data_IF_214423783947
#
_entry.id   IF_214423783947
#
_cell.length_a   1.000
_cell.length_b   1.000
_cell.length_c   1.000
_cell.angle_alpha   90.00
_cell.angle_beta   90.00
_cell.angle_gamma   90.00
#
_symmetry.space_group_name_H-M   'P 1'
#
loop_
_entity.id
_entity.type
_entity.pdbx_description
1 polymer ?
#
# COMPACT_ATOMS: atom_id res chain seq x y z
N UNK A 1 -13.71 10.10 6.47
CA UNK A 1 -13.54 9.69 5.09
C UNK A 1 -13.74 10.46 3.82
N UNK A 2 -12.93 11.96 4.20
CA UNK A 2 -13.00 12.94 3.12
C UNK A 2 -12.23 12.33 1.93
N UNK A 3 -12.65 12.46 0.76
CA UNK A 3 -11.91 12.15 -0.46
C UNK A 3 -11.28 11.24 -1.35
N UNK A 4 -11.93 10.19 -1.45
CA UNK A 4 -11.55 9.15 -2.00
C UNK A 4 -12.31 9.20 -3.40
N UNK A 5 -13.11 9.80 -3.13
CA UNK A 5 -14.71 9.70 -4.53
C UNK A 5 -14.83 8.36 -4.72
N UNK A 6 -14.73 7.36 -4.21
CA UNK A 6 -15.25 6.12 -4.72
C UNK A 6 -16.43 6.00 -4.56
N UNK A 7 -17.32 5.87 -5.52
CA UNK A 7 -18.58 5.35 -5.88
C UNK A 7 -19.00 4.25 -4.96
N UNK A 8 -18.64 3.78 -4.04
CA UNK A 8 -18.87 2.68 -3.22
C UNK A 8 -19.85 2.34 -2.65
N UNK A 9 -21.18 2.11 -3.41
CA UNK A 9 -22.66 1.78 -2.86
C UNK A 9 -22.99 0.82 -1.54
N UNK A 10 -24.26 1.02 -1.17
CA UNK A 10 -24.20 0.12 -0.20
C UNK A 10 -25.24 -1.22 -0.62
N UNK A 11 -24.72 -2.18 -0.28
CA UNK A 11 -25.20 -3.54 -0.64
C UNK A 11 -25.74 -4.18 1.08
N UNK A 12 -27.38 -4.32 1.11
CA UNK A 12 -27.87 -5.28 2.37
C UNK A 12 -27.25 -6.27 2.73
N UNK A 13 -26.32 -7.18 2.07
CA UNK A 13 -26.00 -8.12 2.49
C UNK A 13 -24.34 -7.56 2.98
N UNK A 14 -23.46 -7.07 2.27
CA UNK A 14 -22.35 -6.82 2.74
C UNK A 14 -21.80 -5.56 2.87
N UNK A 15 -22.49 -4.98 2.63
CA UNK A 15 -22.90 -3.16 3.17
C UNK A 15 -21.75 -2.60 1.96
N UNK A 16 -21.00 -1.36 3.01
CA UNK A 16 -19.94 -0.65 1.87
C UNK A 16 -19.35 -1.79 1.20
N UNK A 17 -19.00 -1.81 0.04
CA UNK A 17 -18.40 -2.70 -0.66
C UNK A 17 -18.00 -2.24 -2.54
N UNK A 18 -16.92 -2.35 -2.92
CA UNK A 18 -16.64 -2.15 -3.94
C UNK A 18 -16.90 -2.97 -4.81
N UNK A 19 -17.40 -2.35 -6.34
CA UNK A 19 -17.90 -3.24 -7.17
C UNK A 19 -17.58 -2.98 -8.67
N UNK A 20 -17.57 -4.41 -9.23
CA UNK A 20 -16.73 -4.30 -10.60
C UNK A 20 -17.54 -3.52 -11.74
N UNK A 21 -17.12 -3.06 -12.84
CA UNK A 21 -17.99 -2.18 -14.18
C UNK A 21 -19.00 -3.84 -14.33
N UNK A 22 -19.01 -4.43 -13.81
CA UNK A 22 -20.30 -5.70 -14.20
C UNK A 22 -21.73 -5.30 -13.03
N UNK A 23 -21.00 -4.74 -12.09
CA UNK A 23 -22.30 -4.48 -11.01
C UNK A 23 -22.03 -5.47 -10.11
N UNK A 24 -21.10 -6.30 -9.96
CA UNK A 24 -21.26 -7.30 -9.22
C UNK A 24 -19.97 -7.01 -7.87
N UNK A 25 -20.60 -7.35 -6.82
CA UNK A 25 -19.02 -6.93 -5.72
C UNK A 25 -18.30 -7.26 -5.65
N UNK A 26 -16.93 -7.01 -5.60
CA UNK A 26 -15.81 -7.71 -5.85
C UNK A 26 -15.53 -8.27 -4.28
N UNK A 27 -14.53 -9.56 -4.24
CA UNK A 27 -13.93 -10.23 -3.52
C UNK A 27 -12.56 -10.52 -3.20
N UNK A 28 -11.87 -9.67 -2.82
CA UNK A 28 -10.54 -10.21 -2.73
C UNK A 28 -10.27 -10.96 -1.86
N UNK A 29 -8.91 -11.44 -1.83
CA UNK A 29 -8.30 -12.42 -1.09
C UNK A 29 -7.84 -11.34 0.46
N UNK A 30 -7.66 -12.17 1.29
CA UNK A 30 -6.74 -11.58 2.42
C UNK A 30 -5.51 -11.22 2.57
N UNK A 31 -4.61 -11.84 1.41
CA UNK A 31 -3.47 -11.50 0.88
C UNK A 31 -3.37 -9.84 0.17
N UNK A 32 -4.58 -9.77 -1.03
CA UNK A 32 -4.80 -8.87 -1.31
C UNK A 32 -5.06 -7.16 -0.96
N UNK A 33 -5.72 -8.16 0.48
CA UNK A 33 -6.18 -6.31 1.28
C UNK A 33 -5.13 -6.35 2.06
N UNK A 34 -3.91 -7.06 2.22
CA UNK A 34 -2.82 -6.85 3.58
C UNK A 34 -2.02 -6.08 2.14
N UNK A 35 -1.72 -7.04 1.37
CA UNK A 35 -0.66 -5.54 -0.28
C UNK A 35 -1.17 -4.65 -0.28
N UNK A 36 -2.31 -4.07 -0.59
CA UNK A 36 -3.34 -2.98 -0.81
C UNK A 36 -2.75 -1.89 0.23
N UNK A 37 -3.19 -2.41 1.56
CA UNK A 37 -3.00 -1.45 2.36
C UNK A 37 -1.07 -1.18 2.71
N UNK A 38 -0.78 -1.94 2.87
CA UNK A 38 0.58 -1.75 2.94
C UNK A 38 1.48 -1.36 1.64
N UNK A 39 1.24 -1.26 0.76
CA UNK A 39 1.39 -0.64 -0.99
C UNK A 39 1.18 0.37 -1.06
N UNK A 40 -0.22 0.68 -0.73
CA UNK A 40 -0.88 2.56 -0.71
C UNK A 40 -0.03 3.15 -0.09
N UNK A 41 0.48 2.92 1.76
CA UNK A 41 1.15 2.96 2.61
C UNK A 41 2.80 3.80 1.65
N UNK A 42 3.28 2.72 1.53
CA UNK A 42 4.49 2.89 0.75
C UNK A 42 4.46 3.96 -0.30
N UNK A 43 3.64 4.68 -0.74
CA UNK A 43 3.52 5.34 -1.99
C UNK A 43 2.82 7.01 -1.83
N UNK A 44 1.89 7.27 -0.16
CA UNK A 44 1.38 7.91 0.14
C UNK A 44 2.28 8.42 0.96
N UNK A 45 3.27 9.49 1.08
CA UNK A 45 4.32 10.20 1.75
C UNK A 45 4.40 11.58 1.45
N UNK A 46 4.85 12.00 2.36
CA UNK A 46 5.04 13.83 2.43
C UNK A 46 6.34 14.19 2.14
N UNK A 47 6.88 15.37 2.06
CA UNK A 47 7.66 16.26 1.40
C UNK A 47 9.25 15.23 1.72
N UNK A 48 9.33 14.52 3.30
CA UNK A 48 10.35 14.37 3.63
C UNK A 48 10.35 12.76 3.45
N UNK A 49 9.47 12.35 1.97
CA UNK A 49 9.33 11.25 1.86
C UNK A 49 9.17 10.00 2.88
N UNK A 50 8.43 10.21 4.01
CA UNK A 50 7.93 9.40 4.89
C UNK A 50 6.55 9.29 4.85
N UNK A 51 5.87 8.15 5.60
CA UNK A 51 4.56 8.54 5.74
C UNK A 51 3.64 9.34 5.98
N UNK A 52 3.31 9.74 5.11
CA UNK A 52 2.12 11.18 5.81
C UNK A 52 0.71 10.32 7.22
N UNK A 53 0.70 11.13 8.09
CA UNK A 53 -0.16 11.01 8.96
C UNK A 53 -1.91 11.24 8.39
N UNK A 54 -1.76 11.59 7.81
CA UNK A 54 -3.54 12.10 7.24
C UNK A 54 -4.47 12.55 8.86
N UNK A 55 -5.48 12.56 9.15
CA UNK A 55 -6.30 13.00 10.44
C UNK A 55 -5.66 11.98 11.54
N UNK A 56 -5.02 10.84 11.89
CA UNK A 56 -4.53 10.18 12.60
C UNK A 56 -5.37 10.38 13.84
N UNK A 57 -6.85 9.45 13.27
CA UNK A 57 -7.91 9.26 14.38
C UNK A 57 -7.52 8.82 15.53
N UNK A 58 -6.57 8.31 15.99
CA UNK A 58 -6.85 7.75 17.13
C UNK A 58 -5.85 9.12 18.21
N UNK A 59 -5.84 9.94 17.55
CA UNK A 59 -4.60 11.25 18.44
C UNK A 59 -5.07 12.63 17.94
N UNK A 60 -6.36 13.33 19.05
CA UNK A 60 -6.77 14.45 18.59
C UNK A 60 -5.68 15.65 17.94
N UNK A 61 -4.62 15.79 18.93
CA UNK A 61 -3.76 16.47 18.85
C UNK A 61 -2.53 16.30 17.35
N UNK A 62 -2.97 14.94 16.27
CA UNK A 62 -2.54 15.25 15.33
C UNK A 62 -3.50 15.71 14.37
N UNK A 63 -4.67 15.75 14.48
CA UNK A 63 -5.40 16.88 13.43
C UNK A 63 -4.92 18.12 12.70
N UNK A 64 -3.91 18.46 13.17
CA UNK A 64 -3.13 19.45 12.99
C UNK A 64 -2.27 19.47 11.72
N UNK A 65 -2.14 18.13 11.78
CA UNK A 65 -0.98 17.30 11.16
C UNK A 65 -1.18 16.96 9.86
N UNK A 66 -2.50 17.05 9.65
CA UNK A 66 -3.32 16.71 8.56
C UNK A 66 -2.86 16.48 6.72
N UNK A 67 -2.34 17.69 6.61
CA UNK A 67 -2.00 18.19 5.42
C UNK A 67 -0.06 17.63 5.31
N UNK A 68 0.75 17.77 6.20
CA UNK A 68 1.78 17.65 5.82
C UNK A 68 2.67 17.05 7.13
N UNK A 69 1.30 16.17 7.74
CA UNK A 69 2.41 15.64 8.66
C UNK A 69 2.94 14.51 8.33
N UNK A 70 4.05 13.60 8.76
CA UNK A 70 5.07 12.63 8.51
C UNK A 70 5.18 11.81 9.38
N UNK A 71 5.78 10.53 9.40
CA UNK A 71 5.65 9.85 10.71
C UNK A 71 6.80 8.50 10.08
N UNK A 72 7.99 8.74 10.83
CA UNK A 72 9.10 8.23 11.03
C UNK A 72 8.84 6.80 12.00
N UNK A 73 8.21 6.67 12.52
CA UNK A 73 7.55 5.67 13.63
C UNK A 73 6.61 4.85 12.48
N UNK A 74 5.49 5.31 11.69
CA UNK A 74 4.85 4.01 11.58
C UNK A 74 5.77 4.09 9.63
N UNK A 75 6.62 4.87 9.01
CA UNK A 75 7.61 4.41 8.15
C UNK A 75 8.13 2.80 8.59
N UNK A 76 9.32 3.44 9.53
CA UNK A 76 8.99 1.60 10.18
C UNK A 76 8.44 1.06 10.56
N UNK A 77 6.96 0.59 11.06
CA UNK A 77 6.52 0.03 11.32
C UNK A 77 5.64 -0.66 9.86
N UNK A 78 5.81 -0.06 9.04
CA UNK A 78 5.19 -0.74 7.36
C UNK A 78 6.27 -1.08 6.69
N UNK A 79 7.34 -0.81 6.97
CA UNK A 79 8.58 -1.40 6.55
C UNK A 79 9.00 -2.90 7.27
N UNK A 80 8.60 -2.92 8.69
CA UNK A 80 8.46 -4.11 9.16
C UNK A 80 7.12 -5.07 8.97
N UNK A 81 6.00 -4.61 8.07
CA UNK A 81 4.93 -5.02 7.86
C UNK A 81 4.69 -5.67 6.48
N UNK A 82 6.01 -5.04 5.65
CA UNK A 82 6.05 -5.56 4.21
C UNK A 82 7.17 -6.65 4.25
N UNK A 83 8.24 -6.72 5.18
CA UNK A 83 8.96 -7.84 5.57
C UNK A 83 7.92 -9.04 5.65
N UNK A 84 7.32 -8.64 6.76
CA UNK A 84 6.53 -9.68 7.77
C UNK A 84 5.69 -10.21 6.54
N UNK A 85 4.86 -9.64 6.16
CA UNK A 85 4.22 -10.29 4.94
C UNK A 85 4.78 -11.14 3.98
N UNK A 86 6.03 -10.83 4.03
CA UNK A 86 6.38 -11.42 2.12
C UNK A 86 7.05 -12.94 3.16
N UNK A 87 7.59 -12.75 4.22
CA UNK A 87 7.70 -13.90 5.16
C UNK A 87 6.57 -14.92 5.37
N UNK A 88 5.33 -14.49 5.22
CA UNK A 88 4.27 -14.82 5.99
C UNK A 88 3.95 -16.10 4.36
N UNK A 89 3.77 -15.20 2.83
CA UNK A 89 3.89 -15.84 1.50
C UNK A 89 4.84 -16.99 1.57
N UNK A 90 6.30 -16.85 2.19
CA UNK A 90 7.00 -17.72 1.76
C UNK A 90 6.54 -18.89 3.28
N UNK A 91 6.04 -19.06 3.99
CA UNK A 91 5.57 -19.60 5.11
C UNK A 91 4.48 -20.69 3.78
N UNK A 92 3.41 -19.78 3.41
CA UNK A 92 2.72 -20.54 3.05
C UNK A 92 2.59 -21.14 1.34
N UNK A 93 3.95 -20.98 0.89
CA UNK A 93 4.28 -21.78 -0.23
C UNK A 93 5.27 -22.89 0.20
N UNK A 94 5.68 -23.03 1.20
CA UNK A 94 6.21 -24.16 2.19
C UNK A 94 5.23 -25.01 2.66
N UNK A 95 4.31 -24.70 3.02
CA UNK A 95 2.91 -25.11 3.70
C UNK A 95 2.08 -25.96 2.69
N UNK A 96 2.44 -25.15 1.91
CA UNK A 96 1.15 -25.70 0.89
C UNK A 96 1.29 -25.72 -0.94
N UNK A 97 2.68 -25.33 -1.22
CA UNK A 97 3.24 -25.39 -2.42
C UNK A 97 2.44 -24.11 -3.05
N UNK A 98 2.01 -22.98 -2.53
CA UNK A 98 1.03 -22.19 -3.81
C UNK A 98 2.17 -21.29 -3.85
N UNK A 99 2.47 -21.26 -5.16
CA UNK A 99 3.53 -20.56 -6.07
C UNK A 99 3.15 -19.11 -6.74
N UNK A 100 1.75 -18.89 -6.68
CA UNK A 100 1.30 -17.93 -7.69
C UNK A 100 -0.04 -17.85 -6.92
N UNK A 101 -0.38 -15.89 -6.90
CA UNK A 101 -1.65 -15.53 -6.03
C UNK A 101 -2.54 -14.55 -7.58
N UNK A 102 -3.61 -14.49 -7.39
CA UNK A 102 -4.53 -13.71 -8.13
C UNK A 102 -4.77 -12.66 -7.38
N UNK A 103 -4.71 -11.23 -8.13
CA UNK A 103 -5.03 -10.10 -7.10
C UNK A 103 -5.46 -9.55 -8.59
N UNK A 104 -6.01 -8.07 -7.78
CA UNK A 104 -6.70 -7.07 -8.93
C UNK A 104 -5.95 -6.53 -9.77
N UNK A 105 -6.13 -6.78 -11.15
CA UNK A 105 -4.84 -6.26 -12.13
C UNK A 105 -4.96 -4.57 -12.17
N UNK A 106 -5.88 -3.97 -11.37
CA UNK A 106 -5.43 -2.45 -10.53
C UNK A 106 -4.61 -2.40 -9.83
N UNK A 107 -4.10 -3.52 -8.86
CA UNK A 107 -3.25 -3.53 -8.35
C UNK A 107 -1.75 -3.23 -9.02
N UNK A 108 -1.71 -4.04 -10.16
CA UNK A 108 -0.26 -4.01 -11.15
C UNK A 108 0.83 -2.93 -10.23
N UNK A 109 0.17 -1.62 -10.93
CA UNK A 109 0.95 -0.27 -10.79
C UNK A 109 1.76 -0.63 -9.24
N UNK A 110 0.85 -0.81 -8.20
CA UNK A 110 1.73 -0.94 -7.04
C UNK A 110 3.24 -1.38 -6.59
N UNK A 111 3.13 -2.28 -7.48
CA UNK A 111 4.44 -3.34 -7.96
C UNK A 111 5.57 -2.65 -8.63
N UNK A 112 5.15 -1.22 -9.20
CA UNK A 112 6.37 -0.86 -9.33
C UNK A 112 7.55 -0.37 -8.23
N UNK A 113 8.87 -0.73 -8.98
CA UNK A 113 9.95 -0.40 -8.30
C UNK A 113 11.06 0.18 -8.61
N UNK A 114 11.98 0.01 -8.03
CA UNK A 114 13.42 0.57 -7.84
C UNK A 114 13.67 2.10 -7.59
N UNK A 115 14.84 1.99 -7.58
CA UNK A 115 15.66 3.00 -6.47
C UNK A 115 15.04 4.79 -6.80
N UNK A 116 15.30 5.03 -8.19
CA UNK A 116 14.64 5.80 -8.22
C UNK A 116 13.39 6.81 -8.66
N UNK A 117 12.55 5.56 -8.27
CA UNK A 117 11.30 5.80 -8.02
C UNK A 117 10.85 6.16 -6.46
N UNK A 118 11.58 5.26 -6.05
CA UNK A 118 11.44 5.57 -4.62
C UNK A 118 11.81 6.88 -3.96
N UNK A 119 12.75 7.31 -4.52
CA UNK A 119 13.81 8.42 -4.14
C UNK A 119 12.66 9.42 -4.53
N UNK A 120 11.75 9.51 -5.60
CA UNK A 120 11.03 10.56 -6.08
C UNK A 120 9.79 10.46 -5.71
N UNK A 121 9.26 11.52 -4.43
CA UNK A 121 8.28 11.85 -3.89
C UNK A 121 6.70 11.81 -4.72
N UNK A 122 6.72 12.93 -6.07
CA UNK A 122 6.09 12.99 -6.94
C UNK A 122 5.94 11.91 -7.42
N UNK A 123 7.09 10.73 -8.29
CA UNK A 123 6.70 9.95 -8.59
C UNK A 123 6.25 8.97 -7.76
N UNK A 124 6.23 8.63 -6.95
CA UNK A 124 5.56 8.06 -5.55
C UNK A 124 4.10 8.33 -5.48
N UNK A 125 3.87 9.63 -5.41
CA UNK A 125 2.00 10.15 -5.17
C UNK A 125 1.25 10.02 -6.69
N UNK A 126 2.50 10.38 -7.62
CA UNK A 126 1.73 10.02 -8.93
C UNK A 126 1.10 8.68 -9.27
N UNK A 127 2.04 7.49 -8.92
CA UNK A 127 1.28 5.96 -8.51
C UNK A 127 0.07 5.81 -7.82
N UNK A 128 -0.02 6.49 -6.14
CA UNK A 128 -0.46 6.55 -5.75
C UNK A 128 -1.81 7.00 -6.40
N UNK A 129 -2.14 8.19 -7.15
CA UNK A 129 -3.16 8.95 -7.51
C UNK A 129 -3.88 7.73 -8.77
N UNK A 130 -3.02 7.40 -9.90
CA UNK A 130 -3.28 6.97 -10.69
C UNK A 130 -4.17 5.59 -10.39
N UNK A 131 -3.92 4.84 -9.22
CA UNK A 131 -4.40 4.05 -8.72
C UNK A 131 -5.51 4.25 -8.10
N UNK A 132 -5.69 5.23 -7.18
CA UNK A 132 -6.63 6.05 -6.58
C UNK A 132 -7.82 6.32 -8.08
N UNK A 133 -7.77 6.84 -8.79
CA UNK A 133 -8.35 7.47 -9.89
C UNK A 133 -8.90 6.24 -10.65
N UNK A 134 -8.15 5.02 -10.92
CA UNK A 134 -8.57 4.02 -12.07
C UNK A 134 -9.30 3.25 -10.82
N UNK A 135 -9.56 3.28 -9.82
CA UNK A 135 -10.45 2.46 -8.73
C UNK A 135 -11.39 3.16 -7.96
N UNK A 136 -11.82 4.82 -8.59
CA UNK A 136 -12.81 5.52 -7.89
C UNK A 136 -14.19 5.13 -8.00
N UNK A 137 -14.63 4.61 -9.00
CA UNK A 137 -15.64 4.23 -8.75
C UNK A 137 -15.74 2.54 -9.31
N UNK A 138 -15.22 1.59 -9.91
CA UNK A 138 -15.47 -0.07 -10.46
C UNK A 138 -14.55 -0.19 -10.46
N UNK A 139 -14.05 -1.31 -9.91
CA UNK A 139 -12.91 -1.82 -10.48
C UNK A 139 -13.25 -2.57 -11.68
N UNK A 140 -12.25 -2.97 -13.13
CA UNK A 140 -12.48 -3.62 -13.70
C UNK A 140 -12.79 -4.92 -14.17
N UNK A 141 -12.78 -5.91 -12.63
CA UNK A 141 -13.09 -7.24 -12.01
C UNK A 141 -12.40 -7.86 -13.14
N UNK A 142 -11.18 -7.19 -13.55
CA UNK A 142 -10.25 -8.29 -14.09
C UNK A 142 -8.89 -8.66 -13.22
N UNK A 143 -8.28 -9.98 -13.23
CA UNK A 143 -7.24 -10.43 -12.26
C UNK A 143 -5.73 -10.86 -12.90
N UNK A 144 -4.91 -10.23 -12.25
CA UNK A 144 -3.58 -10.87 -12.83
C UNK A 144 -3.16 -11.71 -11.62
N UNK A 145 -2.04 -12.35 -12.06
CA UNK A 145 -1.55 -13.54 -11.71
C UNK A 145 0.14 -13.16 -11.08
N UNK A 146 0.16 -13.30 -10.10
CA UNK A 146 1.71 -13.09 -9.53
C UNK A 146 2.33 -14.25 -8.90
N UNK A 147 3.49 -13.77 -9.00
CA UNK A 147 4.39 -15.54 -8.31
C UNK A 147 4.74 -14.39 -6.73
N UNK A 148 4.66 -15.77 -6.16
CA UNK A 148 5.27 -15.49 -4.80
C UNK A 148 6.47 -14.62 -4.58
N UNK A 149 7.80 -15.57 -5.27
CA UNK A 149 8.81 -14.72 -5.39
C UNK A 149 8.71 -13.26 -5.63
N UNK A 150 7.81 -13.23 -6.88
CA UNK A 150 8.22 -11.46 -7.36
C UNK A 150 7.42 -10.49 -6.20
N UNK A 151 6.08 -10.83 -5.68
CA UNK A 151 5.50 -10.62 -4.65
C UNK A 151 6.76 -10.27 -3.32
N UNK A 152 7.36 -11.70 -3.12
CA UNK A 152 8.18 -11.38 -2.10
C UNK A 152 9.23 -10.14 -2.01
N UNK A 153 10.24 -10.22 -2.91
CA UNK A 153 11.34 -9.26 -3.57
C UNK A 153 11.25 -7.98 -3.59
N UNK A 154 9.89 -7.63 -4.69
CA UNK A 154 9.25 -6.70 -4.67
C UNK A 154 9.04 -4.95 -3.08
N UNK A 155 8.50 -6.64 -2.33
CA UNK A 155 7.78 -6.13 -1.02
C UNK A 155 9.65 -6.08 -0.17
N UNK A 156 10.22 -6.45 0.21
CA UNK A 156 11.28 -6.64 0.93
C UNK A 156 12.25 -5.54 0.53
N UNK A 157 12.37 -5.34 -1.15
CA UNK A 157 13.25 -4.34 -1.76
C UNK A 157 12.53 -3.25 -1.50
N UNK A 158 11.20 -2.85 -1.28
CA UNK A 158 10.47 -1.57 -0.46
C UNK A 158 10.81 -1.29 1.02
N UNK A 159 10.69 -2.35 1.68
CA UNK A 159 11.53 -1.99 3.42
C UNK A 159 12.30 -1.77 3.59
N UNK A 160 13.85 -2.85 2.82
CA UNK A 160 14.86 -1.91 2.36
C UNK A 160 15.68 -0.88 2.74
N UNK A 161 15.08 -0.24 1.46
CA UNK A 161 14.52 0.43 0.99
C UNK A 161 14.35 2.10 2.14
N UNK A 162 12.74 1.81 2.84
CA UNK A 162 12.75 2.42 3.54
C UNK A 162 13.28 2.42 5.02
N UNK A 163 13.82 1.39 5.43
CA UNK A 163 14.93 1.72 6.81
C UNK A 163 16.16 2.37 6.32
N UNK A 164 16.46 2.12 5.17
CA UNK A 164 17.58 2.73 5.06
C UNK A 164 18.05 4.32 4.63
N UNK A 165 16.80 4.73 3.84
CA UNK A 165 15.95 6.30 4.06
C UNK A 165 15.88 6.95 5.31
N UNK A 166 15.24 5.99 6.41
CA UNK A 166 15.25 7.10 8.05
C UNK A 166 16.74 7.02 8.22
N UNK A 167 17.31 5.72 8.20
CA UNK A 167 19.15 5.85 9.13
C UNK A 167 19.51 7.04 7.98
N UNK A 168 19.79 7.17 7.30
CA UNK A 168 20.20 8.42 6.36
C UNK A 168 19.93 10.03 6.27
N UNK A 169 18.88 9.60 6.59
CA UNK A 169 18.02 10.89 6.72
C UNK A 169 17.09 11.74 7.97
N UNK A 170 17.28 10.41 8.53
CA UNK A 170 16.38 10.73 10.22
C UNK A 170 17.20 10.57 10.99
N UNK A 171 18.41 10.71 10.86
CA UNK A 171 19.51 9.98 11.98
C UNK A 171 19.99 11.73 12.61
N UNK A 172 19.60 11.49 13.95
CA UNK A 172 20.61 13.09 14.41
C UNK A 172 21.88 12.23 14.92
N UNK A 173 23.16 12.73 14.51
CA UNK A 173 24.29 11.93 14.72
C UNK A 173 24.38 13.02 16.17
N UNK A 174 24.99 12.33 17.39
CA UNK A 174 25.37 13.50 18.70
C UNK A 174 26.41 14.27 18.29
N UNK A 175 26.77 15.00 18.58
CA UNK A 175 27.66 15.92 18.43
C UNK A 175 29.11 15.96 19.22
#
# INVERSE_FOLDING_TARGET
KRGTGHDTGWDETYGKCQRTEGGVVYFGSVLEHLLLQNLCAFYDVGAHNEMRLHGADWNDALDMAWENGESVAFTSAYAGNLKEIAHCIRLLEQETGCKRFEIAEEMGMLFAGGRELYENVEKKRGILVAYLEKCAHNLSGQTMIVKAEQICSNLEEKADWLMEHIRMQEWIAED
#
